data_IF_333578983843
#
_entry.id   IF_333578983843
#
_cell.length_a   1.000
_cell.length_b   1.000
_cell.length_c   1.000
_cell.angle_alpha   90.00
_cell.angle_beta   90.00
_cell.angle_gamma   90.00
#
_symmetry.space_group_name_H-M   'P 1'
#
loop_
_entity.id
_entity.type
_entity.pdbx_description
1 polymer ?
#
# COMPACT_ATOMS: atom_id res chain seq x y z
N UNK A 1 -19.15 16.99 3.47
CA UNK A 1 -17.92 16.49 3.08
C UNK A 1 -18.38 14.77 2.96
N UNK A 2 -17.86 14.76 1.52
CA UNK A 2 -18.03 13.66 1.29
C UNK A 2 -17.61 11.92 1.05
N UNK A 3 -18.57 11.28 1.82
CA UNK A 3 -17.68 9.77 2.71
C UNK A 3 -17.71 8.63 1.52
N UNK A 4 -17.32 7.94 1.43
CA UNK A 4 -17.44 7.25 0.28
C UNK A 4 -16.28 5.82 0.53
N UNK A 5 -16.99 4.96 0.59
CA UNK A 5 -16.16 3.56 0.31
C UNK A 5 -16.18 2.66 -0.80
N UNK A 6 -15.31 2.27 -0.77
CA UNK A 6 -14.88 1.24 -1.97
C UNK A 6 -14.31 -0.23 -1.69
N UNK A 7 -14.60 -1.43 -2.38
CA UNK A 7 -13.82 -2.32 -1.77
C UNK A 7 -12.59 -2.56 -3.08
N UNK A 8 -11.71 -2.78 -2.35
CA UNK A 8 -10.74 -3.25 -3.06
C UNK A 8 -9.41 -4.60 -3.31
N UNK A 9 -10.36 -5.25 -4.18
CA UNK A 9 -10.30 -6.79 -4.11
C UNK A 9 -8.85 -6.95 -4.60
N UNK A 10 -8.13 -8.20 -4.16
CA UNK A 10 -6.73 -8.95 -4.43
C UNK A 10 -6.50 -10.27 -4.82
N UNK A 11 -5.92 -10.69 -5.15
CA UNK A 11 -5.21 -12.36 -5.15
C UNK A 11 -4.84 -12.89 -4.34
N UNK A 12 -4.90 -13.74 -3.66
CA UNK A 12 -4.04 -14.45 -2.24
C UNK A 12 -2.96 -15.33 -3.07
N UNK A 13 -2.22 -15.99 -1.95
CA UNK A 13 -2.33 -14.95 -0.66
C UNK A 13 -1.48 -13.71 -0.58
N UNK A 14 -2.30 -13.25 0.66
CA UNK A 14 -2.28 -11.18 0.45
C UNK A 14 -1.70 -11.18 1.95
N UNK A 15 -0.46 -10.40 2.84
CA UNK A 15 -0.52 -10.35 4.21
C UNK A 15 -0.81 -9.03 4.38
N UNK A 16 -1.47 -8.21 5.60
CA UNK A 16 -1.52 -7.37 6.09
C UNK A 16 -0.58 -7.05 6.63
N UNK A 17 0.17 -8.29 7.73
CA UNK A 17 1.23 -7.17 8.56
C UNK A 17 2.80 -6.94 8.07
N UNK A 18 2.70 -7.08 6.47
CA UNK A 18 3.64 -7.21 5.56
C UNK A 18 3.59 -5.77 5.23
N UNK A 19 2.65 -4.82 5.21
CA UNK A 19 2.44 -3.92 4.43
C UNK A 19 2.34 -2.87 5.82
N UNK A 20 1.96 -3.34 6.88
CA UNK A 20 1.92 -2.26 8.83
C UNK A 20 3.17 -2.63 8.89
N UNK A 21 4.00 -3.38 8.33
CA UNK A 21 5.55 -3.63 9.10
C UNK A 21 6.43 -2.65 8.28
N UNK A 22 5.96 -2.49 7.13
CA UNK A 22 6.72 -1.69 5.93
C UNK A 22 6.17 -0.19 6.41
N UNK A 23 5.18 0.19 6.33
CA UNK A 23 4.65 1.86 6.61
C UNK A 23 4.85 2.02 8.53
N UNK A 24 4.94 0.97 9.15
CA UNK A 24 5.11 1.65 10.52
C UNK A 24 6.87 2.03 10.52
N UNK A 25 7.35 1.29 10.12
CA UNK A 25 9.20 1.95 9.68
C UNK A 25 9.39 3.21 8.77
N UNK A 26 8.48 4.26 8.24
CA UNK A 26 8.29 4.90 7.27
C UNK A 26 7.60 5.90 7.52
N UNK A 27 6.59 5.99 8.66
CA UNK A 27 5.62 6.51 8.75
C UNK A 27 5.29 8.09 9.08
N UNK A 28 5.16 9.20 8.02
CA UNK A 28 5.39 10.10 8.19
C UNK A 28 4.41 10.81 9.24
N UNK A 29 5.00 11.61 10.50
CA UNK A 29 4.05 11.82 11.73
C UNK A 29 3.37 13.12 11.24
N UNK A 30 1.98 13.13 11.55
CA UNK A 30 1.09 13.97 11.38
C UNK A 30 0.63 14.02 9.72
N UNK A 31 0.92 13.40 8.71
CA UNK A 31 0.52 12.82 7.67
C UNK A 31 -0.01 11.33 7.68
N UNK A 32 1.00 10.30 8.29
CA UNK A 32 0.40 8.83 8.29
C UNK A 32 -0.04 8.45 9.50
N UNK A 33 -1.02 7.65 9.92
CA UNK A 33 -1.22 7.05 10.76
C UNK A 33 -1.64 5.42 10.84
N UNK A 34 -0.85 4.37 11.78
CA UNK A 34 -1.55 3.17 11.86
C UNK A 34 -2.22 2.94 12.95
N UNK A 35 -3.33 1.82 12.57
CA UNK A 35 -3.22 1.06 13.27
C UNK A 35 -2.96 -0.19 13.42
N UNK A 36 -3.19 -1.34 14.82
CA UNK A 36 -3.14 -2.83 14.24
C UNK A 36 -3.97 -3.26 13.22
N UNK A 37 -5.47 -2.86 12.66
CA UNK A 37 -5.77 -3.10 11.73
C UNK A 37 -6.72 -2.14 10.62
N UNK A 38 -5.73 -1.35 10.41
CA UNK A 38 -5.92 -0.05 9.49
C UNK A 38 -4.55 0.81 9.16
N UNK A 39 -4.47 1.45 8.02
CA UNK A 39 -3.91 2.43 7.67
C UNK A 39 -4.79 3.86 7.04
N UNK A 40 -4.18 5.12 7.45
CA UNK A 40 -4.56 6.04 7.24
C UNK A 40 -3.86 7.20 6.79
N UNK A 41 -4.24 7.57 5.94
CA UNK A 41 -3.33 9.14 5.50
C UNK A 41 -4.36 10.25 5.04
N UNK A 42 -3.60 11.56 4.96
CA UNK A 42 -3.93 12.48 3.98
C UNK A 42 -3.65 12.47 2.51
N UNK A 43 -4.53 13.03 1.70
CA UNK A 43 -4.13 13.11 0.44
C UNK A 43 -4.21 14.05 -0.36
N UNK A 44 -3.43 14.42 -1.18
CA UNK A 44 -4.03 15.87 -2.35
C UNK A 44 -3.79 15.27 -3.96
N UNK A 45 -4.93 14.97 -4.25
CA UNK A 45 -4.88 14.57 -5.85
C UNK A 45 -5.58 15.62 -6.83
N UNK A 46 -5.97 15.84 -7.79
CA UNK A 46 -6.12 16.57 -8.94
C UNK A 46 -6.93 17.59 -8.68
N UNK A 47 -6.43 18.75 -7.53
CA UNK A 47 -7.00 19.67 -7.46
C UNK A 47 -7.30 19.29 -6.06
N UNK A 48 -8.23 17.92 -5.31
CA UNK A 48 -8.97 17.68 -4.14
C UNK A 48 -7.63 17.13 -2.94
N UNK A 49 -8.23 17.64 -1.55
CA UNK A 49 -7.66 17.26 -0.51
C UNK A 49 -8.63 16.76 0.19
N UNK A 50 -7.71 15.34 0.91
CA UNK A 50 -9.33 14.66 1.93
C UNK A 50 -8.16 13.86 2.85
N UNK A 51 -8.91 13.02 3.24
CA UNK A 51 -7.70 11.94 4.28
C UNK A 51 -8.70 10.43 3.74
N UNK A 52 -7.88 9.42 3.31
CA UNK A 52 -8.52 7.87 3.83
C UNK A 52 -7.42 6.87 4.53
N UNK A 53 -8.87 5.39 4.74
CA UNK A 53 -8.27 5.00 5.54
C UNK A 53 -8.64 3.64 4.80
N UNK A 54 -7.37 2.65 4.79
CA UNK A 54 -7.83 1.18 4.46
C UNK A 54 -7.58 0.44 5.35
N UNK A 55 -8.57 -0.83 5.19
CA UNK A 55 -8.65 -1.48 5.94
C UNK A 55 -9.11 -2.91 5.52
N UNK A 56 -8.11 -4.24 6.19
CA UNK A 56 -8.39 -5.43 5.52
C UNK A 56 -9.81 -6.29 6.01
N UNK A 57 -10.35 -6.74 5.22
CA UNK A 57 -11.58 -7.46 5.58
C UNK A 57 -11.50 -8.50 6.15
N UNK A 58 -11.33 -9.23 7.21
CA UNK A 58 -11.13 -10.92 7.75
C UNK A 58 -12.44 -11.40 6.80
N UNK A 59 -11.48 -12.99 5.94
CA UNK A 59 -12.61 -13.42 5.44
C UNK A 59 -13.03 -13.24 3.78
N UNK A 60 -12.23 -12.35 3.59
CA UNK A 60 -12.38 -11.64 2.01
C UNK A 60 -10.97 -11.49 1.58
N UNK A 61 -10.82 -11.46 0.25
CA UNK A 61 -9.65 -11.43 -0.48
C UNK A 61 -9.85 -9.60 -1.34
N UNK A 62 -10.29 -8.85 -0.42
CA UNK A 62 -10.34 -7.39 -0.25
C UNK A 62 -9.81 -6.17 0.57
N UNK A 63 -9.66 -5.28 0.51
CA UNK A 63 -9.30 -4.51 1.68
C UNK A 63 -10.56 -3.46 1.54
N UNK A 64 -11.31 -2.72 2.46
CA UNK A 64 -11.69 -1.47 2.37
C UNK A 64 -11.33 -0.23 1.99
N UNK A 65 -11.29 0.47 0.94
CA UNK A 65 -10.51 1.82 0.93
C UNK A 65 -11.71 2.95 1.19
N UNK A 66 -11.96 3.13 2.90
CA UNK A 66 -13.02 4.90 2.92
C UNK A 66 -11.85 6.04 2.39
N UNK A 67 -12.79 7.09 2.18
CA UNK A 67 -11.89 8.50 1.91
C UNK A 67 -13.14 9.47 2.21
N UNK A 68 -12.60 10.59 2.34
CA UNK A 68 -13.32 12.25 3.06
C UNK A 68 -12.63 12.96 2.17
N UNK A 69 -13.52 14.00 1.43
CA UNK A 69 -13.01 15.10 1.00
C UNK A 69 -14.09 16.58 0.73
N UNK A 70 -13.55 17.51 1.29
CA UNK A 70 -14.75 18.89 0.73
C UNK A 70 -15.18 19.22 -0.19
N UNK A 71 -14.01 18.40 -1.30
CA UNK A 71 -14.43 18.59 -3.06
C UNK A 71 -14.48 17.77 -3.34
N UNK A 72 -15.35 17.74 -4.67
CA UNK A 72 -15.16 16.33 -5.64
C UNK A 72 -14.05 15.48 -5.71
N UNK A 73 -13.79 14.46 -5.46
CA UNK A 73 -12.58 13.43 -5.54
C UNK A 73 -12.22 12.60 -6.75
N UNK A 74 -11.36 12.85 -7.88
CA UNK A 74 -10.88 11.81 -8.60
C UNK A 74 -10.73 10.40 -8.41
N UNK A 75 -11.75 9.53 -7.85
CA UNK A 75 -12.03 8.60 -6.89
C UNK A 75 -11.26 7.21 -7.85
N UNK A 76 -11.26 7.35 -9.35
CA UNK A 76 -10.52 6.25 -9.96
C UNK A 76 -9.51 6.10 -9.64
N UNK A 77 -8.72 7.51 -10.14
CA UNK A 77 -7.55 7.90 -9.89
C UNK A 77 -7.13 7.45 -8.12
N UNK A 78 -7.59 7.87 -7.68
CA UNK A 78 -7.49 7.82 -5.60
C UNK A 78 -7.37 5.84 -5.83
N UNK A 79 -8.65 5.29 -6.05
CA UNK A 79 -8.40 3.95 -5.84
C UNK A 79 -7.27 3.31 -6.85
N UNK A 80 -6.40 3.65 -7.53
CA UNK A 80 -5.39 3.17 -8.39
C UNK A 80 -4.36 3.39 -7.57
N UNK A 81 -4.16 4.67 -7.13
CA UNK A 81 -2.95 4.42 -6.21
C UNK A 81 -2.98 3.94 -4.54
N UNK A 82 -4.51 3.98 -4.43
CA UNK A 82 -4.33 3.24 -3.55
C UNK A 82 -3.95 1.43 -3.93
N UNK A 83 -4.73 1.10 -4.64
CA UNK A 83 -4.53 -0.36 -5.42
C UNK A 83 -2.56 -0.83 -5.36
N UNK A 84 -1.94 0.21 -5.77
CA UNK A 84 -1.11 0.08 -6.15
C UNK A 84 0.04 0.72 -4.97
N UNK A 85 -0.07 0.80 -3.70
CA UNK A 85 0.20 1.26 -2.54
C UNK A 85 0.53 0.32 -1.96
N UNK A 86 -0.83 -0.83 -1.93
CA UNK A 86 -0.79 -1.87 -1.21
C UNK A 86 -0.30 -3.13 -2.59
N UNK A 87 -0.01 -2.97 -3.45
CA UNK A 87 0.22 -3.99 -5.02
C UNK A 87 -0.93 -4.83 -4.37
N UNK A 88 -2.23 -4.12 -5.04
CA UNK A 88 -3.41 -5.39 -5.28
C UNK A 88 -3.48 -6.15 -6.51
N UNK A 89 -2.97 -5.46 -7.54
CA UNK A 89 -2.94 -5.86 -9.06
C UNK A 89 -1.89 -6.85 -9.52
N UNK A 90 -1.50 -7.36 -8.31
CA UNK A 90 -0.02 -8.59 -8.71
C UNK A 90 -0.44 -9.49 -8.64
N UNK A 91 -0.11 -10.53 -9.46
CA UNK A 91 -0.50 -12.07 -10.19
C UNK A 91 0.68 -12.90 -9.02
N UNK A 92 0.84 -13.35 -7.72
CA UNK A 92 1.60 -13.61 -6.63
C UNK A 92 1.74 -15.08 -7.42
N UNK A 93 1.33 -16.23 -7.81
CA UNK A 93 1.27 -17.38 -8.61
C UNK A 93 2.02 -17.09 -10.16
N UNK A 94 1.64 -16.57 -10.73
CA UNK A 94 2.58 -16.35 -11.69
C UNK A 94 4.08 -15.68 -11.58
N UNK A 95 4.24 -14.77 -10.84
CA UNK A 95 5.19 -14.88 -10.39
C UNK A 95 6.44 -15.58 -9.62
N UNK A 96 5.69 -16.36 -8.79
CA UNK A 96 5.87 -17.44 -8.12
C UNK A 96 6.55 -18.71 -9.07
N UNK A 97 5.63 -19.26 -10.10
CA UNK A 97 6.12 -19.93 -11.35
C UNK A 97 6.92 -19.38 -12.55
N UNK A 98 6.90 -17.96 -12.04
CA UNK A 98 8.50 -17.64 -12.99
C UNK A 98 9.98 -17.89 -12.85
N UNK A 99 9.64 -17.26 -11.03
CA UNK A 99 11.14 -17.26 -10.44
C UNK A 99 11.22 -18.58 -9.92
N UNK A 100 10.36 -19.40 -10.02
CA UNK A 100 10.78 -20.90 -8.81
C UNK A 100 11.80 -21.62 -9.44
N UNK A 101 12.10 -21.65 -10.68
CA UNK A 101 13.02 -22.57 -11.64
C UNK A 101 14.92 -21.73 -11.11
N UNK A 102 14.76 -20.78 -10.06
CA UNK A 102 16.02 -20.05 -9.86
C UNK A 102 16.73 -20.83 -8.70
N UNK A 103 17.77 -21.28 -8.45
CA UNK A 103 18.12 -21.88 -7.10
C UNK A 103 18.43 -21.17 -6.06
N UNK A 104 18.24 -19.40 -6.19
CA UNK A 104 18.21 -18.37 -4.96
C UNK A 104 17.03 -17.75 -4.56
N UNK A 105 16.37 -18.11 -5.95
CA UNK A 105 14.81 -16.94 -5.46
C UNK A 105 13.25 -18.02 -5.35
N UNK A 106 13.72 -19.52 -5.53
CA UNK A 106 12.62 -20.70 -5.46
C UNK A 106 12.84 -20.73 -3.41
N UNK A 107 13.82 -20.55 -2.80
CA UNK A 107 13.62 -20.94 -1.04
C UNK A 107 13.38 -19.67 -0.39
N UNK A 108 13.45 -18.51 -1.15
CA UNK A 108 12.71 -17.32 -0.86
C UNK A 108 11.36 -17.14 -0.80
N UNK A 109 10.85 -17.53 -2.19
CA UNK A 109 9.06 -17.33 -2.35
C UNK A 109 8.25 -18.65 -1.80
N UNK A 110 9.11 -19.64 -1.02
CA UNK A 110 8.57 -20.70 -0.15
C UNK A 110 8.92 -20.18 1.42
N UNK A 111 9.49 -19.47 1.45
CA UNK A 111 9.66 -18.67 3.10
C UNK A 111 8.39 -17.14 2.66
N UNK A 112 8.26 -16.42 1.90
CA UNK A 112 7.05 -15.63 1.44
C UNK A 112 6.58 -15.64 0.47
N UNK A 113 5.34 -16.64 0.48
CA UNK A 113 4.24 -16.75 -0.53
C UNK A 113 3.53 -15.57 0.00
N UNK A 114 3.64 -15.18 -2.18
CA UNK A 114 2.23 -13.90 -2.10
C UNK A 114 3.13 -12.71 -1.45
N UNK A 115 4.43 -12.22 -1.22
CA UNK A 115 5.35 -11.56 -1.10
C UNK A 115 4.81 -10.28 -2.28
N UNK A 116 4.54 -8.96 -1.65
CA UNK A 116 3.95 -7.94 -2.33
C UNK A 116 5.03 -6.68 -2.01
N UNK A 117 4.98 -6.23 -3.27
CA UNK A 117 5.98 -4.55 -2.99
C UNK A 117 5.33 -3.22 -2.65
N UNK A 118 5.01 -2.98 -1.42
CA UNK A 118 4.30 -1.78 -0.45
C UNK A 118 5.43 -0.69 -1.79
N UNK A 119 4.54 0.42 -2.31
CA UNK A 119 5.01 1.87 -2.65
C UNK A 119 4.56 3.13 -1.68
N UNK A 120 4.94 4.26 -1.87
CA UNK A 120 4.33 5.42 -1.52
C UNK A 120 3.28 5.60 -2.20
N UNK A 121 2.38 6.66 -1.68
CA UNK A 121 1.11 7.48 -2.46
C UNK A 121 1.33 7.61 -3.58
N UNK A 122 2.21 8.51 -3.79
CA UNK A 122 2.62 9.20 -4.83
C UNK A 122 4.01 9.26 -5.41
N UNK A 123 4.59 9.03 -6.76
CA UNK A 123 5.83 9.01 -6.89
C UNK A 123 6.94 10.04 -6.83
N UNK A 124 6.71 11.12 -6.74
CA UNK A 124 7.56 12.22 -6.22
C UNK A 124 7.48 11.95 -4.76
N UNK A 125 6.58 11.70 -3.81
CA UNK A 125 6.70 11.25 -2.64
C UNK A 125 8.20 10.33 -2.33
N UNK A 126 7.44 8.98 -3.25
CA UNK A 126 8.85 7.93 -3.05
C UNK A 126 9.81 8.85 -3.62
N UNK A 127 10.00 9.09 -4.60
CA UNK A 127 11.84 10.06 -5.00
C UNK A 127 12.36 10.78 -3.99
N UNK A 128 11.28 11.43 -3.10
CA UNK A 128 12.05 12.81 -2.11
C UNK A 128 12.18 11.36 -0.70
N UNK A 129 11.25 10.45 -0.37
CA UNK A 129 11.84 9.19 0.79
C UNK A 129 13.08 8.62 0.20
N UNK A 130 13.24 8.00 -1.60
CA UNK A 130 14.58 7.35 -1.72
C UNK A 130 15.79 8.80 -1.98
N UNK A 131 15.61 10.07 -2.06
CA UNK A 131 16.66 10.46 -2.15
C UNK A 131 17.13 11.35 -0.44
N UNK A 132 15.87 11.02 0.23
CA UNK A 132 16.19 12.08 1.75
C UNK A 132 17.28 10.25 2.58
N UNK A 133 16.13 9.28 1.96
CA UNK A 133 16.94 8.29 2.09
C UNK A 133 18.19 8.01 1.95
N UNK A 134 18.88 8.50 1.69
CA UNK A 134 20.55 8.16 1.25
C UNK A 134 21.83 8.52 2.23
N UNK A 135 22.25 7.53 2.77
CA UNK A 135 23.45 7.81 3.59
C UNK A 135 23.04 7.01 4.99
N UNK A 136 21.47 7.57 5.16
CA UNK A 136 20.94 7.09 7.07
C UNK A 136 20.23 6.01 6.45
N UNK A 137 19.79 5.16 7.98
CA UNK A 137 19.06 4.16 7.93
C UNK A 137 17.38 4.23 7.84
N UNK A 138 16.82 3.48 7.70
CA UNK A 138 15.10 3.38 7.30
C UNK A 138 14.65 4.28 8.57
N UNK A 139 15.06 3.84 9.65
CA UNK A 139 14.79 4.93 11.03
C UNK A 139 15.12 6.14 11.39
N UNK A 140 16.13 6.59 10.34
CA UNK A 140 16.50 8.02 10.23
C UNK A 140 16.53 8.70 9.01
N UNK A 141 15.77 8.47 8.29
CA UNK A 141 15.06 9.31 6.87
C UNK A 141 13.50 9.47 7.03
#
# INVERSE_FOLDING_TARGET
MHNISLLLPYLPPWHWPQFHAHFALRALPGLECLTPDSYSRSFSLAGASGWLRVTPLPGQNALELRCCSAAPIALEALQQRVRRMFDLDAEPQAIAAHLSGDALLAPLLQRNPGLRLPVAFDPFEQAVRAIVGQQVTVKAA
#
